data_IF_220618844028
#
_entry.id   IF_220618844028
#
_cell.length_a   1.000
_cell.length_b   1.000
_cell.length_c   1.000
_cell.angle_alpha   90.00
_cell.angle_beta   90.00
_cell.angle_gamma   90.00
#
_symmetry.space_group_name_H-M   'P 1'
#
loop_
_entity.id
_entity.type
_entity.pdbx_description
1 polymer ?
#
# COMPACT_ATOMS: atom_id res chain seq x y z
N UNK A 1 -18.43 3.16 -11.56
CA UNK A 1 -17.41 4.44 -11.49
C UNK A 1 -16.19 3.92 -10.74
N UNK A 2 -15.62 3.40 -11.12
CA UNK A 2 -14.18 2.94 -11.24
C UNK A 2 -13.39 3.29 -10.49
N UNK A 3 -12.85 4.57 -10.50
CA UNK A 3 -12.18 5.58 -10.16
C UNK A 3 -12.51 6.11 -8.90
N UNK A 4 -13.65 6.32 -8.37
CA UNK A 4 -14.30 6.79 -6.96
C UNK A 4 -13.93 5.74 -5.80
N UNK A 5 -14.51 4.46 -6.47
CA UNK A 5 -14.36 2.98 -5.40
C UNK A 5 -12.24 2.79 -5.36
N UNK A 6 -12.35 2.84 -6.17
CA UNK A 6 -10.65 2.57 -6.01
C UNK A 6 -9.62 3.99 -5.22
N UNK A 7 -9.76 4.87 -5.67
CA UNK A 7 -10.02 6.38 -4.82
C UNK A 7 -10.24 6.02 -3.11
N UNK A 8 -11.99 5.46 -2.76
CA UNK A 8 -11.93 5.41 -1.26
C UNK A 8 -11.25 3.54 -1.04
N UNK A 9 -10.93 3.07 -1.71
CA UNK A 9 -9.99 1.83 -1.09
C UNK A 9 -9.12 1.81 -1.09
N UNK A 10 -8.13 2.43 -1.83
CA UNK A 10 -6.31 3.18 -1.58
C UNK A 10 -6.55 4.09 0.00
N UNK A 11 -7.40 5.05 0.04
CA UNK A 11 -7.25 5.72 1.78
C UNK A 11 -7.69 5.27 2.46
N UNK A 12 -8.74 4.34 2.35
CA UNK A 12 -9.20 3.42 3.78
C UNK A 12 -7.73 2.92 4.13
N UNK A 13 -7.13 2.19 2.89
CA UNK A 13 -6.00 1.64 3.24
C UNK A 13 -4.82 2.53 4.04
N UNK A 14 -4.77 3.81 3.78
CA UNK A 14 -3.75 4.71 4.21
C UNK A 14 -4.23 4.80 5.86
N UNK A 15 -5.28 4.59 6.09
CA UNK A 15 -6.06 5.06 7.33
C UNK A 15 -5.41 3.98 8.41
N UNK A 16 -5.87 2.60 7.67
CA UNK A 16 -4.70 1.19 8.92
C UNK A 16 -3.54 1.56 8.24
N UNK A 17 -2.86 1.74 7.46
CA UNK A 17 -1.28 1.77 7.77
C UNK A 17 -1.31 3.20 8.72
N UNK A 18 -1.49 4.16 8.43
CA UNK A 18 -1.51 5.35 9.54
C UNK A 18 -1.38 4.46 11.23
N UNK A 19 -2.37 3.54 11.48
CA UNK A 19 -2.73 3.01 12.75
C UNK A 19 -1.67 2.36 12.61
N UNK A 20 -1.49 1.00 11.86
CA UNK A 20 -0.20 -0.05 12.05
C UNK A 20 1.15 0.95 12.31
N UNK A 21 1.70 2.40 11.36
CA UNK A 21 2.46 2.70 11.91
C UNK A 21 2.94 3.31 13.21
N UNK A 22 1.65 3.77 13.67
CA UNK A 22 1.87 4.21 15.16
C UNK A 22 2.18 3.12 15.84
N UNK A 23 1.70 2.11 15.87
CA UNK A 23 1.96 0.37 16.67
C UNK A 23 3.49 0.17 16.34
N UNK A 24 3.73 0.12 15.07
CA UNK A 24 5.58 0.09 14.98
C UNK A 24 6.62 0.49 15.09
N UNK A 25 5.92 2.15 15.49
CA UNK A 25 7.29 3.03 15.77
C UNK A 25 7.34 2.76 17.11
N UNK A 26 6.36 2.45 18.17
CA UNK A 26 6.56 2.12 19.59
C UNK A 26 7.40 1.37 19.85
N UNK A 27 7.77 0.43 18.47
CA UNK A 27 8.42 -0.81 18.84
C UNK A 27 10.04 -1.04 18.35
N UNK A 28 11.23 -1.06 19.53
CA UNK A 28 11.85 -0.91 19.23
C UNK A 28 13.06 -1.77 18.24
N UNK A 29 13.75 -1.16 17.22
CA UNK A 29 14.29 -1.66 15.86
C UNK A 29 13.35 -2.10 14.87
N UNK A 30 12.08 -1.57 14.81
CA UNK A 30 11.47 -1.46 13.60
C UNK A 30 11.91 -0.91 12.43
N UNK A 31 12.48 0.18 12.52
CA UNK A 31 13.07 0.88 11.32
C UNK A 31 11.88 1.81 10.75
N UNK A 32 12.34 2.20 9.15
CA UNK A 32 11.05 2.98 9.41
C UNK A 32 9.71 1.72 8.18
N UNK A 33 8.54 2.79 8.70
CA UNK A 33 7.31 2.22 8.61
C UNK A 33 6.93 2.47 7.18
N UNK A 34 6.20 1.33 6.17
CA UNK A 34 5.56 1.42 5.23
C UNK A 34 4.51 2.67 5.45
N UNK A 35 4.23 3.73 4.38
CA UNK A 35 3.06 4.40 4.34
C UNK A 35 2.79 4.52 3.07
N UNK A 36 1.44 4.28 2.69
CA UNK A 36 0.56 4.15 1.53
C UNK A 36 0.18 5.79 0.97
N UNK A 37 0.60 6.16 0.42
CA UNK A 37 0.35 7.62 -0.69
C UNK A 37 -1.42 7.55 -0.86
N UNK A 38 -1.13 9.36 -0.48
CA UNK A 38 -2.95 9.58 -0.75
C UNK A 38 -2.90 9.62 -2.14
N UNK A 39 -4.11 9.30 -2.26
CA UNK A 39 -4.88 9.58 -3.47
C UNK A 39 -6.12 10.11 -3.84
N UNK A 40 -5.98 11.56 -4.48
CA UNK A 40 -7.01 12.31 -4.77
C UNK A 40 -8.25 12.17 -6.00
N UNK A 41 -9.53 12.03 -5.78
CA UNK A 41 -10.55 12.06 -7.02
C UNK A 41 -10.51 13.54 -7.54
N UNK A 42 -10.18 13.81 -8.97
CA UNK A 42 -9.96 15.19 -9.63
C UNK A 42 -11.61 14.45 -10.43
N UNK A 43 -12.18 16.03 -10.36
CA UNK A 43 -13.23 15.67 -11.41
C UNK A 43 -13.25 16.19 -12.71
N UNK A 44 -13.82 15.62 -14.06
CA UNK A 44 -12.78 16.25 -15.55
C UNK A 44 -13.58 16.57 -16.13
N UNK A 45 -14.17 18.20 -16.42
CA UNK A 45 -15.44 18.92 -16.72
C UNK A 45 -14.80 18.37 -18.52
N UNK A 46 -15.82 18.04 -18.90
CA UNK A 46 -16.45 17.67 -20.35
C UNK A 46 -15.75 16.52 -21.24
N UNK A 47 -14.81 15.92 -20.53
CA UNK A 47 -14.76 14.10 -20.89
C UNK A 47 -15.58 12.90 -20.40
N UNK A 48 -15.87 12.46 -21.41
CA UNK A 48 -16.46 11.33 -21.50
C UNK A 48 -16.36 9.80 -20.25
N UNK A 49 -15.24 10.41 -19.71
CA UNK A 49 -14.76 9.58 -18.07
C UNK A 49 -14.58 10.94 -17.29
N UNK A 50 -15.83 11.16 -16.25
CA UNK A 50 -16.29 12.30 -15.39
C UNK A 50 -15.21 12.48 -14.19
N UNK A 51 -14.28 11.27 -14.16
CA UNK A 51 -13.40 11.53 -12.86
C UNK A 51 -12.00 10.56 -13.16
N UNK A 52 -10.99 11.00 -12.78
CA UNK A 52 -9.83 10.48 -12.43
C UNK A 52 -9.15 10.47 -11.07
N UNK A 53 -7.95 9.49 -10.65
CA UNK A 53 -7.50 9.56 -9.43
C UNK A 53 -6.00 10.30 -9.88
N UNK A 54 -5.17 10.79 -9.13
CA UNK A 54 -3.98 11.60 -8.79
C UNK A 54 -3.37 11.07 -7.61
N UNK A 55 -2.20 10.47 -7.98
CA UNK A 55 -1.19 10.67 -6.86
C UNK A 55 0.11 11.20 -7.01
N UNK A 56 0.74 10.88 -5.73
CA UNK A 56 2.83 11.70 -6.12
C UNK A 56 3.24 10.57 -7.04
N UNK A 57 4.32 10.93 -7.61
CA UNK A 57 4.66 9.91 -8.66
C UNK A 57 5.78 9.27 -7.53
N UNK A 58 6.09 8.03 -7.39
CA UNK A 58 6.97 7.07 -6.89
C UNK A 58 7.94 7.13 -7.37
N UNK A 59 9.39 8.02 -7.45
CA UNK A 59 10.27 7.83 -7.97
C UNK A 59 11.15 6.48 -7.22
N UNK A 60 11.37 5.36 -8.47
CA UNK A 60 12.44 4.79 -8.02
C UNK A 60 11.76 3.28 -9.03
N UNK A 61 12.30 2.04 -8.53
CA UNK A 61 11.78 0.42 -9.45
C UNK A 61 10.92 0.37 -8.23
N UNK A 62 9.09 0.10 -9.32
CA UNK A 62 8.09 0.02 -8.57
C UNK A 62 8.26 -1.13 -8.50
N UNK A 63 7.86 -2.11 -7.36
CA UNK A 63 8.10 -3.43 -7.15
C UNK A 63 6.34 -3.47 -6.83
N UNK A 64 5.65 -4.77 -6.62
CA UNK A 64 4.60 -5.67 -6.19
C UNK A 64 5.21 -6.12 -5.10
N UNK A 65 4.70 -6.96 -3.93
CA UNK A 65 4.68 -7.54 -2.63
C UNK A 65 3.84 -8.69 -2.56
N UNK A 66 2.85 -8.37 -3.27
CA UNK A 66 1.51 -9.27 -2.78
C UNK A 66 0.72 -9.40 -4.14
N UNK A 67 -0.24 -10.49 -4.18
CA UNK A 67 -0.91 -10.72 -5.40
C UNK A 67 -1.68 -10.58 -4.94
N UNK A 68 -3.03 -10.48 -5.79
CA UNK A 68 -4.37 -10.61 -4.88
C UNK A 68 -4.63 -12.52 -4.74
N UNK A 69 -4.32 -13.01 -5.73
CA UNK A 69 -4.72 -14.45 -6.14
C UNK A 69 -3.89 -15.00 -4.84
N UNK A 70 -2.97 -15.19 -4.25
CA UNK A 70 -1.83 -15.48 -3.43
C UNK A 70 -1.02 -16.53 -3.84
N UNK A 71 -0.82 -16.25 -5.28
CA UNK A 71 -0.03 -16.58 -5.68
C UNK A 71 1.32 -16.32 -5.21
N UNK A 72 2.65 -16.61 -5.31
CA UNK A 72 3.59 -16.10 -4.90
C UNK A 72 4.32 -15.16 -6.08
N UNK A 73 4.00 -14.15 -5.58
CA UNK A 73 4.81 -12.85 -5.82
C UNK A 73 6.47 -13.48 -5.48
N UNK A 74 7.46 -13.40 -6.15
CA UNK A 74 8.72 -14.12 -6.28
C UNK A 74 9.27 -14.43 -5.24
N UNK A 75 9.77 -15.42 -4.41
CA UNK A 75 10.03 -16.15 -3.38
C UNK A 75 11.26 -15.05 -2.31
N UNK A 76 11.82 -14.29 -3.03
CA UNK A 76 13.04 -13.71 -2.81
C UNK A 76 12.19 -12.06 -2.20
N UNK A 77 11.07 -11.50 -2.84
CA UNK A 77 10.90 -10.28 -2.71
C UNK A 77 10.46 -10.44 -1.23
N UNK A 78 9.98 -11.49 -1.14
CA UNK A 78 9.30 -11.93 0.59
C UNK A 78 10.00 -12.00 1.62
N UNK A 79 11.06 -12.18 1.32
CA UNK A 79 12.47 -11.92 2.05
C UNK A 79 12.54 -10.85 2.09
N UNK A 80 12.47 -9.98 1.46
CA UNK A 80 13.45 -8.82 1.06
C UNK A 80 12.59 -7.86 2.37
N UNK A 81 13.25 -6.93 2.86
CA UNK A 81 12.95 -5.89 4.33
C UNK A 81 11.19 -5.65 3.95
N UNK A 82 11.36 -5.01 2.80
CA UNK A 82 10.08 -4.49 2.51
C UNK A 82 8.58 -5.35 2.14
N UNK A 83 9.17 -6.56 1.55
CA UNK A 83 8.17 -7.93 1.63
C UNK A 83 7.72 -8.39 2.91
N UNK A 84 8.72 -8.42 4.05
CA UNK A 84 8.52 -8.91 5.34
C UNK A 84 7.52 -7.52 5.90
N UNK A 85 7.89 -6.32 6.10
CA UNK A 85 7.13 -5.33 6.45
C UNK A 85 5.94 -5.28 5.83
N UNK A 86 5.04 -5.79 4.94
CA UNK A 86 3.79 -5.81 3.74
C UNK A 86 3.48 -6.89 4.10
N UNK A 87 4.31 -7.96 4.19
CA UNK A 87 3.18 -9.32 4.76
C UNK A 87 3.02 -9.13 6.53
N UNK A 88 3.53 -8.23 7.29
CA UNK A 88 3.37 -8.11 8.72
C UNK A 88 2.31 -6.75 8.50
N UNK A 89 2.36 -6.39 7.61
CA UNK A 89 1.24 -4.87 7.52
C UNK A 89 -0.55 -6.04 7.28
N UNK A 90 -0.33 -6.82 6.28
CA UNK A 90 -1.50 -7.48 5.67
C UNK A 90 -2.00 -8.21 7.21
N UNK A 91 -0.80 -9.42 7.56
CA UNK A 91 -1.63 -9.70 8.60
C UNK A 91 -1.93 -8.88 9.72
N UNK A 92 -1.46 -7.55 10.38
CA UNK A 92 -2.12 -7.05 11.41
C UNK A 92 -3.55 -6.31 10.67
N UNK A 93 -3.64 -6.12 9.76
CA UNK A 93 -4.92 -5.43 9.20
C UNK A 93 -5.96 -6.79 9.47
N UNK A 94 -5.43 -7.90 9.02
CA UNK A 94 -6.48 -9.12 9.03
C UNK A 94 -6.55 -9.29 10.79
N UNK A 95 -5.91 -9.66 11.33
CA UNK A 95 -5.94 -9.25 13.02
C UNK A 95 -6.89 -8.52 13.49
N UNK A 96 -6.74 -7.28 13.20
CA UNK A 96 -7.06 -5.62 13.69
C UNK A 96 -8.79 -5.97 13.48
N UNK A 97 -9.03 -6.48 12.66
CA UNK A 97 -10.14 -6.46 11.55
C UNK A 97 -11.31 -7.60 12.38
N UNK A 98 -10.98 -8.98 12.87
CA UNK A 98 -11.56 -9.70 13.12
C UNK A 98 -11.58 -10.79 12.01
N UNK A 99 -10.37 -10.62 10.83
CA UNK A 99 -10.39 -11.37 9.31
C UNK A 99 -11.59 -10.42 8.71
N UNK A 100 -12.22 -9.69 9.08
CA UNK A 100 -13.39 -9.14 7.58
C UNK A 100 -12.61 -8.42 6.69
N UNK A 101 -11.42 -7.92 6.89
CA UNK A 101 -10.69 -7.28 6.00
C UNK A 101 -9.24 -7.96 5.70
N UNK A 102 -8.30 -8.11 4.18
CA UNK A 102 -7.03 -8.09 3.90
C UNK A 102 -6.81 -7.66 2.63
N UNK A 103 -6.02 -6.60 3.02
CA UNK A 103 -4.85 -5.58 2.36
C UNK A 103 -4.18 -6.85 1.36
N UNK A 104 -4.58 -7.07 -0.02
CA UNK A 104 -3.65 -7.25 -1.26
C UNK A 104 -3.18 -6.25 -1.62
N UNK A 105 -2.24 -6.83 -3.10
CA UNK A 105 -1.78 -6.16 -3.87
C UNK A 105 -0.83 -4.97 -3.89
N UNK A 106 -0.47 -5.43 -2.21
CA UNK A 106 0.47 -4.12 -1.82
C UNK A 106 1.69 -4.23 -3.47
N UNK A 107 1.56 -2.67 -3.76
CA UNK A 107 3.22 -2.28 -4.45
C UNK A 107 3.52 -0.87 -4.44
N UNK A 108 4.69 -0.68 -4.47
CA UNK A 108 5.20 0.58 -4.28
C UNK A 108 6.98 0.85 -4.39
N UNK A 109 7.53 1.43 -3.91
CA UNK A 109 8.60 1.65 -4.30
C UNK A 109 8.96 1.57 -2.48
N UNK A 110 10.40 0.52 -2.12
CA UNK A 110 10.65 0.58 -0.95
C UNK A 110 12.46 0.65 -0.99
N UNK A 111 12.84 1.90 -0.51
CA UNK A 111 14.40 1.95 -1.11
C UNK A 111 15.64 0.83 -0.92
N UNK A 112 15.08 0.15 -1.44
CA UNK A 112 16.24 -0.90 -1.49
C UNK A 112 17.72 -0.73 -1.91
N UNK A 113 18.08 0.12 -2.66
CA UNK A 113 19.33 0.72 -3.38
C UNK A 113 19.40 2.34 -3.37
N UNK A 114 20.61 2.43 -2.47
CA UNK A 114 21.67 3.98 -2.14
C UNK A 114 21.25 4.94 -2.33
N UNK A 115 19.94 5.04 -2.79
CA UNK A 115 19.21 6.39 -3.27
C UNK A 115 18.72 7.11 -2.21
N UNK A 116 18.55 8.05 -1.06
CA UNK A 116 17.59 7.96 -0.31
C UNK A 116 16.26 9.11 -1.16
N UNK A 117 15.65 8.42 -1.48
CA UNK A 117 13.85 9.16 -2.02
C UNK A 117 13.34 9.74 -0.76
N UNK A 118 13.16 11.12 -1.71
CA UNK A 118 12.23 11.66 -0.01
C UNK A 118 10.96 11.48 0.34
N UNK A 119 10.71 10.70 -0.22
CA UNK A 119 9.81 9.82 0.81
C UNK A 119 9.24 8.04 0.27
N UNK A 120 9.40 7.33 1.44
CA UNK A 120 9.13 5.91 0.82
C UNK A 120 7.36 4.96 1.13
N UNK A 121 7.13 4.08 -0.04
CA UNK A 121 5.94 4.21 -0.12
C UNK A 121 5.11 3.30 -0.74
N UNK A 122 3.86 2.73 -0.13
CA UNK A 122 3.42 1.95 -1.06
C UNK A 122 2.41 3.07 -2.06
N UNK A 123 2.33 2.58 -3.32
CA UNK A 123 1.59 3.51 -4.33
C UNK A 123 0.17 2.63 -4.45
N UNK A 124 -0.06 1.55 -4.17
CA UNK A 124 -1.64 1.08 -4.62
C UNK A 124 -1.46 -0.28 -3.97
N UNK A 125 -2.84 -0.40 -3.45
CA UNK A 125 -3.43 -1.95 -2.93
C UNK A 125 -4.70 -1.68 -2.91
N UNK A 126 -5.40 -3.16 -2.92
CA UNK A 126 -6.37 -3.23 -2.80
C UNK A 126 -6.73 -4.34 -1.69
N UNK A 127 -8.45 -4.42 -1.13
CA UNK A 127 -9.22 -4.81 -0.02
C UNK A 127 -9.94 -5.73 -0.70
N UNK A 128 -9.55 -7.14 0.03
CA UNK A 128 -10.66 -8.00 -0.22
C UNK A 128 -11.31 -8.48 1.11
N UNK A 129 -12.48 -8.42 1.26
CA UNK A 129 -13.73 -9.01 2.31
C UNK A 129 -13.61 -10.63 2.70
N UNK A 130 -13.10 -11.30 3.41
CA UNK A 130 -13.08 -12.28 3.44
C UNK A 130 -14.16 -12.98 4.58
#
# INVERSE_FOLDING_TARGET
RISVQECQVQNTARELAKLYATEAEALEGFGEVPEIIPVFLIRRPGGAVPYATVEEELLGEFVKYSVRDGREVNLFRRESEAGRKGCSFQHWVYERTSGGLLVTDLQGEFGERGIPPKKKGFGTCSFIFV
#
